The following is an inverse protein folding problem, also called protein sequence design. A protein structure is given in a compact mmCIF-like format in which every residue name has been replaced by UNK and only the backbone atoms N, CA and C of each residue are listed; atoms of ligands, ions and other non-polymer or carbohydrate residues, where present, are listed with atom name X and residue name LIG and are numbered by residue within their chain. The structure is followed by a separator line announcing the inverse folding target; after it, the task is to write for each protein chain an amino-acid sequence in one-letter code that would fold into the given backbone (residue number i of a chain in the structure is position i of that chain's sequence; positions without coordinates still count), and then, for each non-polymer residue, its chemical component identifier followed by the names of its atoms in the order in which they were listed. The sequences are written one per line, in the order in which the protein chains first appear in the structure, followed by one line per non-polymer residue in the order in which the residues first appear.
data_IF_725012983140
#
_entry.id   IF_725012983140
#
_cell.length_a   1.000
_cell.length_b   1.000
_cell.length_c   1.000
_cell.angle_alpha   90.00
_cell.angle_beta   90.00
_cell.angle_gamma   90.00
#
_symmetry.space_group_name_H-M   'P 1'
#
loop_
_entity.id
_entity.type
_entity.pdbx_description
1 polymer ?
#
# COMPACT_ATOMS: atom_id res chain seq x y z
N UNK A 1 24.09 -30.54 -1.22
CA UNK A 1 24.83 -29.22 -0.27
C UNK A 1 25.70 -27.83 -0.82
N UNK A 2 26.32 -27.94 -1.51
CA UNK A 2 27.01 -26.21 -1.67
C UNK A 2 26.24 -25.73 -2.98
N UNK A 3 25.70 -25.88 -3.77
CA UNK A 3 24.37 -25.42 -4.49
C UNK A 3 23.42 -24.49 -4.20
N UNK A 4 22.55 -25.14 -2.16
CA UNK A 4 21.85 -24.73 -1.88
C UNK A 4 22.52 -23.28 -0.93
N UNK A 5 23.56 -23.47 -0.47
CA UNK A 5 24.12 -22.98 0.73
C UNK A 5 24.78 -21.73 -0.62
N UNK A 6 25.49 -21.59 -1.02
CA UNK A 6 25.44 -20.02 -2.75
C UNK A 6 24.45 -19.51 -2.83
N UNK A 7 22.88 -20.25 -2.68
CA UNK A 7 21.93 -19.75 -2.92
C UNK A 7 21.40 -19.08 -2.08
N UNK A 8 21.47 -19.24 -0.77
CA UNK A 8 20.86 -19.16 0.36
C UNK A 8 21.32 -17.95 0.86
N UNK A 9 22.98 -17.55 0.59
CA UNK A 9 23.73 -16.72 0.73
C UNK A 9 23.29 -15.32 -0.42
N UNK A 10 23.06 -15.92 -1.66
CA UNK A 10 22.95 -15.05 -2.88
C UNK A 10 21.37 -14.46 -2.76
N UNK A 11 20.21 -15.30 -1.85
CA UNK A 11 18.93 -14.42 -1.45
C UNK A 11 19.41 -13.70 -0.36
N UNK A 12 20.07 -13.86 0.78
CA UNK A 12 20.79 -13.31 1.77
C UNK A 12 21.34 -12.12 1.16
N UNK A 13 21.88 -12.27 0.40
CA UNK A 13 22.94 -10.80 -0.03
C UNK A 13 21.90 -9.83 -0.85
N UNK A 14 20.84 -10.81 -1.91
CA UNK A 14 19.73 -9.43 -2.44
C UNK A 14 18.83 -9.50 -1.52
N UNK A 15 17.95 -9.64 0.02
CA UNK A 15 17.75 -9.51 0.73
C UNK A 15 18.34 -8.63 1.52
N UNK A 16 19.44 -8.62 1.92
CA UNK A 16 20.41 -7.62 2.67
C UNK A 16 20.80 -6.07 1.66
N UNK A 17 20.74 -6.21 0.64
CA UNK A 17 20.86 -5.04 -0.30
C UNK A 17 19.46 -4.43 -0.34
N UNK A 18 18.65 -4.73 -0.58
CA UNK A 18 16.97 -4.37 0.49
C UNK A 18 17.06 -3.93 1.51
N UNK A 19 17.47 -4.36 2.33
CA UNK A 19 17.95 -3.95 3.43
C UNK A 19 18.74 -2.83 3.39
N UNK A 20 19.98 -2.80 3.09
CA UNK A 20 21.06 -1.49 3.27
C UNK A 20 20.19 -0.64 1.82
N UNK A 21 19.79 -0.77 0.65
CA UNK A 21 18.94 0.21 -0.13
C UNK A 21 17.84 0.88 0.70
N UNK A 22 17.20 0.62 1.50
CA UNK A 22 16.09 1.14 3.01
C UNK A 22 17.10 2.31 3.60
N UNK A 23 18.48 1.43 4.35
CA UNK A 23 19.21 2.54 5.33
C UNK A 23 20.05 3.64 4.29
N UNK A 24 20.45 3.21 3.33
CA UNK A 24 21.57 4.14 2.57
C UNK A 24 20.95 5.13 1.68
N UNK A 25 20.07 4.74 0.96
CA UNK A 25 19.25 5.39 -0.25
C UNK A 25 20.34 5.46 -1.49
N UNK A 26 20.92 4.76 -1.73
CA UNK A 26 21.93 4.28 -2.88
C UNK A 26 21.14 3.35 -3.85
N UNK A 27 20.75 3.86 -5.16
CA UNK A 27 20.10 3.12 -6.51
C UNK A 27 21.10 2.91 -7.41
N UNK A 28 21.58 1.92 -7.43
CA UNK A 28 21.58 1.32 -8.79
C UNK A 28 22.76 0.31 -7.96
N UNK A 29 22.24 -0.93 -8.48
CA UNK A 29 23.10 -2.52 -8.24
C UNK A 29 22.49 -3.61 -8.85
N UNK A 30 22.37 -3.62 -9.64
CA UNK A 30 22.14 -4.61 -10.90
C UNK A 30 23.51 -4.97 -11.12
N UNK A 31 24.46 -4.01 -11.16
CA UNK A 31 25.79 -4.24 -11.77
C UNK A 31 26.81 -5.25 -10.99
N UNK A 32 26.79 -5.10 -9.57
CA UNK A 32 28.13 -5.97 -8.78
C UNK A 32 27.53 -7.02 -8.86
N UNK A 33 26.23 -7.88 -8.17
CA UNK A 33 25.60 -9.19 -8.48
C UNK A 33 25.98 -10.44 -9.16
N UNK A 34 26.49 -9.39 -10.59
CA UNK A 34 26.59 -10.19 -11.66
C UNK A 34 28.11 -10.78 -11.45
N UNK A 35 29.02 -10.13 -10.78
CA UNK A 35 30.78 -10.36 -10.82
C UNK A 35 31.15 -11.46 -9.27
N UNK A 36 29.98 -10.75 -8.77
CA UNK A 36 30.60 -11.40 -6.82
C UNK A 36 30.60 -13.25 -7.38
N UNK A 37 29.60 -13.72 -7.61
CA UNK A 37 29.03 -14.99 -8.27
C UNK A 37 30.17 -15.63 -9.02
N UNK A 38 31.29 -15.21 -9.93
CA UNK A 38 32.37 -15.52 -10.01
C UNK A 38 33.84 -15.74 -9.68
N UNK A 39 34.18 -14.83 -8.57
CA UNK A 39 34.97 -15.25 -8.43
C UNK A 39 35.36 -14.75 -6.33
N UNK A 40 35.94 -15.94 -5.95
CA UNK A 40 36.61 -15.80 -4.47
C UNK A 40 37.26 -14.62 -4.20
N UNK A 41 36.56 -13.48 -3.63
CA UNK A 41 37.37 -12.41 -3.29
C UNK A 41 37.32 -12.04 -1.78
N UNK A 42 38.19 -11.97 -0.95
CA UNK A 42 38.58 -12.28 0.20
C UNK A 42 37.75 -10.42 0.49
N UNK A 43 37.13 -10.28 1.21
CA UNK A 43 36.35 -9.31 1.47
C UNK A 43 37.46 -8.02 2.27
N UNK A 44 38.27 -8.71 2.73
CA UNK A 44 38.76 -7.38 3.86
C UNK A 44 39.98 -6.86 3.20
N UNK A 45 40.07 -6.64 1.84
CA UNK A 45 40.86 -6.16 1.18
C UNK A 45 40.37 -5.07 0.44
N UNK A 46 39.14 -4.88 0.17
CA UNK A 46 38.56 -4.21 -1.22
C UNK A 46 38.46 -2.74 -0.76
N UNK A 47 39.15 -1.52 -0.73
CA UNK A 47 38.50 -0.29 -0.37
C UNK A 47 38.16 0.24 -1.61
N UNK A 48 36.92 0.46 -1.79
CA UNK A 48 35.97 0.92 -2.47
C UNK A 48 36.40 2.30 -3.07
N UNK A 49 37.22 2.97 -3.52
CA UNK A 49 36.76 4.14 -4.54
C UNK A 49 36.06 4.33 -5.78
N UNK A 50 35.92 5.49 -6.23
CA UNK A 50 34.75 5.76 -7.06
C UNK A 50 35.51 5.46 -8.55
N UNK A 51 36.99 5.59 -8.71
CA UNK A 51 37.54 4.86 -9.85
C UNK A 51 37.02 3.71 -10.06
N UNK A 52 37.08 3.13 -8.97
CA UNK A 52 37.24 1.23 -9.30
C UNK A 52 35.10 1.21 -9.78
N UNK A 53 34.76 1.73 -9.41
CA UNK A 53 33.29 1.13 -9.28
C UNK A 53 33.22 1.87 -11.00
N UNK A 54 33.83 2.87 -11.79
CA UNK A 54 33.45 3.36 -12.80
C UNK A 54 34.11 2.23 -14.19
N UNK A 55 35.23 1.39 -13.44
CA UNK A 55 35.61 0.33 -14.70
C UNK A 55 35.47 -1.26 -14.30
N UNK A 56 34.31 -0.80 -13.33
CA UNK A 56 33.58 -2.47 -13.17
C UNK A 56 32.26 -2.61 -13.52
N UNK A 57 31.52 -1.61 -14.36
CA UNK A 57 30.75 -1.57 -15.44
C UNK A 57 30.50 -2.28 -17.03
N UNK A 58 29.76 -3.67 -17.26
CA UNK A 58 30.03 -4.04 -18.09
C UNK A 58 29.31 -3.62 -19.34
N UNK A 59 29.17 -3.09 -20.24
CA UNK A 59 28.77 -2.91 -21.53
C UNK A 59 27.43 -3.25 -22.14
N UNK A 60 27.05 -4.39 -21.42
CA UNK A 60 26.07 -5.10 -21.95
C UNK A 60 24.62 -5.24 -21.15
N UNK A 61 24.32 -4.21 -19.90
CA UNK A 61 23.46 -4.11 -19.51
C UNK A 61 22.23 -2.70 -19.92
N UNK A 62 21.12 -2.90 -20.72
CA UNK A 62 20.71 -1.99 -20.66
C UNK A 62 20.46 -0.80 -19.67
N UNK A 63 20.87 0.27 -20.36
CA UNK A 63 20.37 1.52 -19.15
C UNK A 63 18.82 1.55 -19.08
N UNK A 64 17.94 1.42 -19.77
CA UNK A 64 16.95 1.66 -20.07
C UNK A 64 16.31 1.16 -18.53
N UNK A 65 16.69 0.26 -18.78
CA UNK A 65 16.04 -1.15 -17.28
C UNK A 65 16.08 -0.21 -15.73
N UNK A 66 17.11 0.67 -15.44
CA UNK A 66 17.34 1.88 -14.39
C UNK A 66 16.54 2.82 -14.38
N UNK A 67 16.88 3.55 -15.46
CA UNK A 67 15.72 4.79 -15.70
C UNK A 67 14.62 4.77 -15.40
N UNK A 68 13.47 3.31 -16.12
CA UNK A 68 11.70 3.46 -15.79
C UNK A 68 11.11 3.01 -14.60
N UNK A 69 12.11 2.16 -13.30
CA UNK A 69 11.60 2.52 -12.10
C UNK A 69 12.85 2.58 -11.21
N UNK A 70 12.72 4.27 -11.03
CA UNK A 70 13.18 4.65 -9.94
C UNK A 70 12.96 4.13 -8.63
N UNK A 71 13.67 3.61 -7.94
CA UNK A 71 13.53 2.55 -6.54
C UNK A 71 15.14 3.61 -5.47
N UNK A 72 14.28 4.62 -4.22
CA UNK A 72 13.01 4.25 -3.77
C UNK A 72 11.80 5.37 -4.80
N UNK A 73 10.79 4.51 -4.62
CA UNK A 73 9.88 5.27 -5.43
C UNK A 73 9.73 7.03 -4.72
N UNK A 74 9.96 8.07 -5.76
CA UNK A 74 9.48 9.41 -4.90
C UNK A 74 7.75 9.43 -4.65
N UNK A 75 8.23 9.88 -3.43
CA UNK A 75 6.45 10.33 -3.08
C UNK A 75 6.28 11.67 -3.97
N UNK A 76 4.94 11.52 -4.09
CA UNK A 76 4.04 12.44 -5.17
C UNK A 76 4.45 13.68 -4.42
N UNK A 77 5.44 14.47 -5.25
CA UNK A 77 5.49 15.38 -5.40
C UNK A 77 4.66 16.37 -6.08
N UNK A 78 3.92 17.43 -5.36
CA UNK A 78 2.50 18.61 -6.68
C UNK A 78 3.56 19.41 -7.48
N UNK A 79 4.15 19.02 -8.41
CA UNK A 79 4.64 19.95 -9.49
C UNK A 79 5.12 21.57 -9.19
N UNK A 80 3.86 21.87 -8.52
CA UNK A 80 3.82 23.24 -8.34
C UNK A 80 3.34 23.93 -7.08
N UNK A 81 3.09 23.28 -5.67
CA UNK A 81 2.17 23.71 -5.26
C UNK A 81 2.72 23.37 -3.39
N UNK A 82 3.69 22.93 -3.27
CA UNK A 82 4.33 23.25 -2.06
C UNK A 82 3.46 22.33 -1.11
N UNK A 83 3.88 22.23 0.15
CA UNK A 83 3.63 20.94 1.45
C UNK A 83 2.39 21.62 1.87
N UNK A 84 1.72 23.12 1.51
CA UNK A 84 0.32 23.31 2.04
C UNK A 84 -1.05 22.97 1.24
N UNK A 85 -0.21 22.16 -0.08
CA UNK A 85 -1.46 21.67 -0.95
C UNK A 85 -2.16 20.32 -0.16
N UNK A 86 -1.52 19.66 0.48
CA UNK A 86 -2.00 18.50 1.05
C UNK A 86 -2.07 18.91 2.70
N UNK A 87 -2.48 19.55 3.25
CA UNK A 87 -3.39 20.22 4.59
C UNK A 87 -4.59 20.17 4.08
N UNK A 88 -5.18 19.43 4.18
CA UNK A 88 -6.76 20.14 3.79
C UNK A 88 -7.34 20.44 5.18
N UNK A 89 -7.73 21.66 5.07
CA UNK A 89 -8.58 22.27 6.14
C UNK A 89 -9.80 22.23 6.04
N UNK A 90 -10.35 22.02 4.80
CA UNK A 90 -11.72 22.31 4.27
C UNK A 90 -11.86 21.54 3.03
N UNK A 91 -12.88 20.24 3.12
CA UNK A 91 -13.40 19.79 1.83
C UNK A 91 -13.68 20.70 0.52
N UNK A 92 -13.54 20.05 -0.34
CA UNK A 92 -14.20 21.23 -1.66
C UNK A 92 -15.47 20.46 -1.51
N UNK A 93 -16.49 21.26 -1.89
CA UNK A 93 -17.46 20.65 -2.47
C UNK A 93 -17.49 20.33 -3.95
N UNK A 94 -17.96 19.22 -4.48
CA UNK A 94 -18.26 18.49 -5.86
C UNK A 94 -19.62 18.31 -6.34
N UNK A 95 -19.77 19.09 -7.21
CA UNK A 95 -21.50 19.09 -7.84
C UNK A 95 -21.70 17.92 -8.34
N UNK A 96 -20.58 16.94 -9.07
CA UNK A 96 -21.11 16.03 -9.92
C UNK A 96 -20.16 15.10 -9.26
N UNK A 97 -20.05 13.68 -8.58
CA UNK A 97 -19.46 13.16 -8.17
C UNK A 97 -19.38 11.72 -8.73
N UNK A 98 -20.45 11.64 -9.98
CA UNK A 98 -21.31 10.67 -10.85
C UNK A 98 -19.80 10.55 -11.63
N UNK A 99 -19.82 11.76 -12.20
CA UNK A 99 -17.78 11.59 -13.11
C UNK A 99 -17.16 10.42 -12.88
N UNK A 100 -16.78 10.18 -11.70
CA UNK A 100 -15.85 8.96 -11.20
C UNK A 100 -16.52 7.72 -12.17
N UNK A 101 -18.24 7.71 -12.14
CA UNK A 101 -18.45 6.46 -12.78
C UNK A 101 -18.17 5.93 -14.69
N UNK A 102 -18.00 6.94 -15.08
CA UNK A 102 -17.14 7.10 -16.18
C UNK A 102 -16.22 5.46 -16.55
N UNK A 103 -15.23 5.94 -15.59
CA UNK A 103 -14.02 5.27 -15.85
C UNK A 103 -14.06 3.80 -14.65
N UNK A 104 -14.76 4.27 -14.16
CA UNK A 104 -15.47 3.50 -12.78
C UNK A 104 -16.46 2.78 -12.52
N UNK A 105 -17.57 2.51 -13.00
CA UNK A 105 -18.94 2.20 -12.79
C UNK A 105 -18.99 1.67 -11.65
N UNK A 106 -18.18 0.44 -11.20
CA UNK A 106 -18.81 0.33 -9.51
C UNK A 106 -18.53 0.85 -8.33
N UNK A 107 -17.94 2.49 -9.06
CA UNK A 107 -18.23 3.52 -8.01
C UNK A 107 -19.37 3.66 -7.60
N UNK A 108 -20.60 3.61 -8.31
CA UNK A 108 -21.89 4.16 -7.80
C UNK A 108 -22.22 3.54 -7.17
N UNK A 109 -22.16 2.51 -6.52
CA UNK A 109 -22.40 1.93 -5.34
C UNK A 109 -22.05 2.64 -3.80
N UNK A 110 -20.95 3.18 -4.01
CA UNK A 110 -20.02 3.86 -3.06
C UNK A 110 -20.45 5.84 -2.57
N UNK A 111 -20.80 5.76 -3.82
CA UNK A 111 -20.96 7.56 -4.09
C UNK A 111 -21.88 7.86 -2.59
N UNK A 112 -23.10 7.85 -2.43
CA UNK A 112 -23.96 7.85 -1.77
C UNK A 112 -23.67 7.71 -0.01
N UNK A 113 -23.00 6.57 0.00
CA UNK A 113 -22.33 5.85 1.36
C UNK A 113 -21.63 6.63 1.61
N UNK A 114 -20.59 7.25 1.09
CA UNK A 114 -18.90 8.16 1.02
C UNK A 114 -19.95 9.45 1.68
N UNK A 115 -20.92 10.11 1.18
CA UNK A 115 -21.22 11.26 1.26
C UNK A 115 -21.83 11.41 2.75
N UNK A 116 -23.08 10.53 2.96
CA UNK A 116 -22.95 9.74 4.10
C UNK A 116 -22.33 9.72 5.64
N UNK A 117 -21.57 8.91 5.09
CA UNK A 117 -20.31 8.82 6.23
C UNK A 117 -19.29 9.56 6.25
N UNK A 118 -19.10 10.31 5.47
CA UNK A 118 -18.54 11.88 5.63
C UNK A 118 -19.11 12.76 6.76
N UNK A 119 -20.53 12.81 6.42
CA UNK A 119 -21.41 13.78 7.09
C UNK A 119 -21.45 13.55 8.42
N UNK A 120 -21.34 12.12 8.92
CA UNK A 120 -21.50 11.48 9.99
C UNK A 120 -19.88 11.99 10.98
N UNK A 121 -19.40 11.68 10.04
CA UNK A 121 -17.77 12.07 11.06
C UNK A 121 -17.30 13.08 10.67
N UNK A 122 -17.97 14.30 10.54
CA UNK A 122 -17.64 15.68 10.02
C UNK A 122 -16.83 16.06 11.14
N UNK A 123 -17.75 15.79 12.56
CA UNK A 123 -16.85 16.44 14.16
C UNK A 123 -15.83 15.87 14.30
N UNK A 124 -15.49 14.57 13.66
CA UNK A 124 -14.23 14.33 13.48
C UNK A 124 -12.85 14.95 12.57
N UNK A 125 -13.51 15.25 11.69
CA UNK A 125 -12.31 15.84 10.61
C UNK A 125 -13.92 15.59 8.80
N UNK A 126 -13.25 16.52 8.13
CA UNK A 126 -14.13 16.86 7.11
C UNK A 126 -13.64 16.65 6.04
N UNK A 127 -13.54 15.54 5.94
CA UNK A 127 -12.72 14.51 5.21
C UNK A 127 -13.62 14.96 3.27
N UNK A 128 -12.32 14.62 2.47
CA UNK A 128 -12.64 15.47 0.78
C UNK A 128 -13.15 13.91 0.40
N UNK A 129 -14.37 13.83 -0.15
CA UNK A 129 -15.35 12.90 -0.46
C UNK A 129 -14.46 12.29 -1.83
N UNK A 130 -13.76 12.98 -2.97
CA UNK A 130 -12.70 12.75 -4.03
C UNK A 130 -11.70 11.58 -3.41
N UNK A 131 -11.51 11.93 -2.24
CA UNK A 131 -9.97 11.29 -1.63
C UNK A 131 -10.35 9.85 -0.76
N UNK A 132 -11.54 10.37 -0.45
CA UNK A 132 -12.28 9.20 0.27
C UNK A 132 -12.69 7.82 -0.70
N UNK A 133 -13.31 8.33 -1.66
CA UNK A 133 -13.17 7.23 -3.03
C UNK A 133 -12.04 7.06 -3.50
N UNK A 134 -11.38 7.66 -3.81
CA UNK A 134 -9.74 7.22 -4.09
C UNK A 134 -9.17 6.58 -3.44
N UNK A 135 -9.04 6.18 -2.25
CA UNK A 135 -9.11 5.30 -1.07
C UNK A 135 -9.25 4.14 -1.34
N UNK A 136 -10.91 3.88 -1.28
CA UNK A 136 -11.57 2.59 -2.01
C UNK A 136 -10.82 2.19 -2.81
N UNK A 137 -11.21 2.56 -4.14
CA UNK A 137 -10.44 2.22 -5.46
C UNK A 137 -8.70 2.37 -5.15
N UNK A 138 -8.17 2.33 -4.38
CA UNK A 138 -6.87 2.11 -3.94
C UNK A 138 -6.71 0.97 -3.26
N UNK A 139 -7.54 0.26 -2.01
CA UNK A 139 -7.52 -0.58 -1.56
C UNK A 139 -8.17 -1.87 -2.10
N UNK A 140 -9.45 -1.89 -3.31
CA UNK A 140 -10.25 -3.22 -3.53
C UNK A 140 -10.81 -2.34 -5.08
N UNK A 141 -10.03 -1.65 -5.57
CA UNK A 141 -10.55 -0.81 -7.40
C UNK A 141 -11.98 -0.96 -7.13
N UNK A 142 -13.04 -1.02 -6.00
CA UNK A 142 -14.47 -0.70 -6.03
C UNK A 142 -14.66 -2.13 -5.61
N UNK A 143 -13.83 -3.34 -5.62
CA UNK A 143 -14.29 -4.93 -5.20
C UNK A 143 -14.78 -5.25 -4.25
N UNK A 144 -16.08 -5.45 -3.64
CA UNK A 144 -16.51 -5.49 -2.44
C UNK A 144 -16.26 -7.03 -1.74
N UNK A 145 -15.63 -7.66 -3.17
CA UNK A 145 -15.01 -9.35 -2.29
C UNK A 145 -13.45 -9.07 -2.40
N UNK A 146 -12.80 -7.92 -2.37
CA UNK A 146 -11.54 -8.00 -2.00
C UNK A 146 -10.93 -8.84 -0.90
N UNK A 147 -9.69 -9.62 -1.32
CA UNK A 147 -8.79 -10.03 -0.03
C UNK A 147 -7.62 -10.29 -0.10
N UNK A 148 -7.08 -8.83 0.89
CA UNK A 148 -5.01 -9.44 0.90
C UNK A 148 -4.53 -10.82 1.08
N UNK A 149 -3.70 -10.36 0.50
CA UNK A 149 -2.95 -11.72 1.55
C UNK A 149 -2.39 -11.62 3.04
N UNK A 150 -3.18 -10.87 3.55
CA UNK A 150 -3.02 -11.07 4.97
C UNK A 150 -4.05 -11.09 5.93
N UNK A 151 -5.46 -10.85 4.77
CA UNK A 151 -6.55 -11.31 5.94
C UNK A 151 -7.41 -9.93 5.79
N UNK A 152 -6.64 -8.64 4.97
CA UNK A 152 -7.79 -7.32 4.92
C UNK A 152 -9.14 -7.85 3.91
N UNK A 153 -10.04 -7.69 3.92
CA UNK A 153 -10.95 -7.78 3.43
C UNK A 153 -12.34 -6.83 2.96
N UNK A 154 -13.15 -6.92 2.30
CA UNK A 154 -13.87 -5.87 1.93
C UNK A 154 -13.33 -4.45 1.20
N UNK A 155 -14.07 -3.71 0.60
CA UNK A 155 -13.81 -2.64 0.27
C UNK A 155 -13.18 -1.41 0.61
N UNK A 156 -12.90 -1.58 1.86
CA UNK A 156 -12.26 -0.65 2.91
C UNK A 156 -11.16 -1.55 3.29
N UNK A 157 -10.71 -2.75 2.94
CA UNK A 157 -9.53 -3.89 3.40
C UNK A 157 -9.21 -3.86 4.71
N UNK A 158 -10.84 -3.61 5.56
CA UNK A 158 -10.12 -4.01 6.44
C UNK A 158 -9.53 -4.98 7.36
N UNK A 159 -8.25 -4.90 8.07
CA UNK A 159 -8.16 -6.27 9.15
C UNK A 159 -8.97 -6.46 9.85
N UNK A 160 -8.91 -7.95 9.65
CA UNK A 160 -10.07 -9.06 10.82
C UNK A 160 -10.24 -8.24 12.20
N UNK A 161 -9.19 -7.98 12.92
CA UNK A 161 -9.45 -7.08 14.34
C UNK A 161 -9.70 -5.79 14.63
N UNK A 162 -9.47 -5.25 13.70
CA UNK A 162 -10.16 -3.52 13.21
C UNK A 162 -11.65 -3.78 12.92
N UNK A 163 -11.90 -4.33 11.84
CA UNK A 163 -13.67 -4.29 11.84
C UNK A 163 -13.96 -5.44 13.18
N UNK A 164 -13.73 -6.31 13.87
CA UNK A 164 -14.32 -6.43 14.92
C UNK A 164 -14.31 -5.62 16.40
N UNK A 165 -13.22 -4.91 16.16
CA UNK A 165 -13.13 -3.56 16.86
C UNK A 165 -14.09 -2.34 16.52
N UNK A 166 -14.95 -2.66 15.59
CA UNK A 166 -15.95 -1.48 14.91
C UNK A 166 -17.32 -2.31 15.05
N UNK A 167 -17.28 -3.44 15.91
CA UNK A 167 -18.87 -4.16 16.26
C UNK A 167 -18.76 -5.34 14.35
N UNK A 168 -18.48 -4.82 14.03
CA UNK A 168 -18.53 -6.13 12.35
C UNK A 168 -18.06 -7.08 12.84
N UNK A 169 -19.23 -8.13 12.35
CA UNK A 169 -19.22 -9.55 12.30
C UNK A 169 -17.97 -10.12 11.61
N UNK A 170 -17.27 -10.81 11.95
CA UNK A 170 -16.13 -11.26 10.88
C UNK A 170 -15.84 -12.68 11.14
N UNK A 171 -15.40 -13.57 10.07
CA UNK A 171 -15.22 -15.00 9.85
C UNK A 171 -13.62 -15.51 10.47
N UNK A 172 -13.56 -15.55 11.56
CA UNK A 172 -12.33 -15.26 12.15
C UNK A 172 -12.14 -17.23 13.15
N UNK A 173 -11.71 -17.81 11.90
CA UNK A 173 -11.24 -19.25 12.32
C UNK A 173 -10.00 -19.44 13.24
N UNK A 174 -9.58 -20.16 14.11
CA UNK A 174 -8.41 -21.02 14.89
C UNK A 174 -7.49 -20.72 13.60
N UNK A 175 -7.16 -21.00 12.30
CA UNK A 175 -6.72 -21.02 11.70
C UNK A 175 -5.84 -20.02 11.18
N UNK A 176 -6.87 -18.23 10.99
CA UNK A 176 -6.16 -17.27 11.15
C UNK A 176 -5.87 -16.70 12.15
N UNK A 177 -6.52 -17.02 13.18
CA UNK A 177 -5.89 -16.60 14.36
C UNK A 177 -3.96 -17.35 14.53
N UNK A 178 -4.14 -18.36 13.86
CA UNK A 178 -2.68 -18.78 14.38
C UNK A 178 -1.82 -18.72 12.92
N UNK A 179 -2.44 -17.63 11.56
CA UNK A 179 -1.97 -17.28 10.84
C UNK A 179 -1.10 -15.88 11.17
N UNK A 180 -2.04 -15.02 12.17
CA UNK A 180 -1.73 -14.06 12.59
C UNK A 180 -0.51 -13.61 13.90
N UNK A 181 -0.72 -14.84 14.40
CA UNK A 181 0.61 -15.36 15.32
C UNK A 181 1.87 -15.12 15.01
N UNK A 182 1.97 -16.47 13.41
CA UNK A 182 3.00 -16.41 13.34
C UNK A 182 3.53 -15.11 11.74
N UNK A 183 2.62 -14.64 11.67
CA UNK A 183 2.80 -13.37 11.20
C UNK A 183 3.68 -12.19 12.03
N UNK A 184 3.08 -12.30 13.62
CA UNK A 184 3.83 -11.20 14.18
C UNK A 184 4.94 -12.11 15.07
N UNK A 185 5.11 -13.13 14.77
CA UNK A 185 6.08 -13.59 15.22
C UNK A 185 7.72 -13.61 14.47
N UNK A 186 7.51 -13.70 12.85
CA UNK A 186 7.83 -13.35 11.56
C UNK A 186 8.41 -11.97 11.76
N UNK A 187 7.21 -11.03 12.37
CA UNK A 187 7.89 -9.38 11.92
C UNK A 187 8.93 -9.42 13.24
N UNK A 188 9.22 -9.87 14.24
CA UNK A 188 9.82 -10.01 15.33
C UNK A 188 11.19 -10.38 15.46
N UNK A 189 11.32 -11.34 14.41
CA UNK A 189 12.74 -12.60 14.22
C UNK A 189 12.76 -10.87 13.30
N UNK A 190 12.57 -10.72 12.09
CA UNK A 190 12.89 -10.17 11.53
C UNK A 190 13.36 -8.51 11.55
N UNK A 191 12.84 -8.01 12.64
CA UNK A 191 13.61 -6.75 12.93
C UNK A 191 14.55 -7.11 14.16
N UNK A 192 14.28 -8.41 14.73
CA UNK A 192 15.78 -9.20 15.87
C UNK A 192 17.00 -9.32 14.54
N UNK A 193 16.66 -9.32 13.82
CA UNK A 193 17.70 -10.02 12.77
C UNK A 193 18.72 -9.15 12.43
N UNK A 194 17.68 -7.83 11.95
CA UNK A 194 18.45 -6.50 11.31
C UNK A 194 19.01 -6.41 12.64
N UNK A 195 18.79 -5.94 13.74
CA UNK A 195 19.42 -5.72 14.89
C UNK A 195 21.12 -6.09 14.93
N UNK A 196 20.48 -7.76 15.49
CA UNK A 196 21.77 -8.38 15.60
C UNK A 196 23.16 -7.95 14.09
N UNK A 197 22.43 -7.92 12.74
CA UNK A 197 23.08 -7.42 12.06
C UNK A 197 24.06 -6.37 12.14
N UNK A 198 22.90 -5.41 12.67
CA UNK A 198 23.86 -3.88 13.24
C UNK A 198 24.48 -3.77 13.85
N UNK A 199 24.67 -4.98 15.26
CA UNK A 199 25.75 -5.13 16.16
C UNK A 199 26.75 -5.83 15.98
N UNK A 200 26.67 -6.27 14.29
CA UNK A 200 27.96 -7.11 13.80
C UNK A 200 27.76 -8.64 14.40
N UNK A 201 26.78 -9.01 15.00
CA UNK A 201 26.59 -10.11 15.52
C UNK A 201 25.96 -11.40 14.31
N UNK A 202 26.67 -11.51 12.99
CA UNK A 202 26.17 -11.94 11.81
C UNK A 202 26.20 -13.52 12.00
N UNK A 203 26.58 -14.27 12.56
CA UNK A 203 25.95 -15.56 12.69
C UNK A 203 24.83 -15.88 13.43
N UNK A 204 24.25 -15.21 14.53
CA UNK A 204 23.41 -15.19 15.45
C UNK A 204 22.23 -14.48 14.47
N UNK A 205 22.40 -13.43 13.92
CA UNK A 205 21.35 -12.50 12.60
C UNK A 205 20.74 -13.21 11.60
N UNK A 206 21.76 -14.50 11.12
CA UNK A 206 21.32 -15.10 10.10
C UNK A 206 20.52 -16.31 10.60
N UNK A 207 20.97 -16.94 11.66
CA UNK A 207 20.20 -17.76 12.24
C UNK A 207 18.40 -17.55 12.75
N UNK A 208 18.33 -15.88 13.06
CA UNK A 208 17.02 -15.66 13.29
C UNK A 208 17.00 -15.28 11.91
N UNK A 209 17.34 -14.89 10.73
CA UNK A 209 16.46 -14.68 9.85
C UNK A 209 15.78 -16.04 8.87
N UNK A 210 16.78 -17.38 9.25
CA UNK A 210 16.24 -17.90 8.57
C UNK A 210 14.81 -18.58 9.64
N UNK A 211 14.78 -18.47 10.85
CA UNK A 211 13.51 -18.75 11.42
C UNK A 211 12.56 -17.60 11.19
N UNK A 212 12.60 -16.24 10.71
CA UNK A 212 11.89 -15.63 10.06
C UNK A 212 11.06 -16.07 8.94
N UNK A 213 12.29 -16.60 7.98
CA UNK A 213 11.30 -17.19 6.79
C UNK A 213 10.35 -18.27 6.87
N UNK A 214 11.17 -19.25 7.75
CA UNK A 214 9.90 -20.73 8.10
C UNK A 214 8.64 -19.69 9.02
N UNK A 215 8.47 -18.88 10.01
CA UNK A 215 7.42 -18.66 10.00
C UNK A 215 6.83 -17.35 9.48
N UNK A 216 7.38 -17.22 8.40
CA UNK A 216 6.71 -16.42 6.96
C UNK A 216 6.06 -17.20 6.04
N UNK A 217 6.97 -18.16 5.79
CA UNK A 217 6.27 -19.14 4.97
C UNK A 217 5.11 -20.19 5.54
N UNK A 218 5.06 -20.00 6.94
CA UNK A 218 3.70 -20.91 7.89
C UNK A 218 2.83 -19.81 7.60
N UNK A 219 2.67 -18.84 8.07
CA UNK A 219 2.05 -17.57 8.01
C UNK A 219 0.67 -17.23 6.88
N UNK A 220 1.90 -17.14 5.80
CA UNK A 220 1.54 -17.00 4.05
C UNK A 220 0.72 -18.22 4.11
N UNK A 221 0.96 -19.17 3.89
CA UNK A 221 0.02 -20.81 3.83
C UNK A 221 -1.26 -20.82 4.12
N UNK A 222 -1.39 -20.31 5.67
CA UNK A 222 -2.79 -20.10 6.79
C UNK A 222 -3.16 -19.00 5.79
N UNK A 223 -2.54 -18.21 5.68
CA UNK A 223 -3.41 -16.48 4.73
C UNK A 223 -4.01 -17.14 3.58
N UNK A 224 -3.24 -17.87 2.99
CA UNK A 224 -3.65 -18.34 1.19
C UNK A 224 -4.85 -19.09 1.68
N UNK A 225 -4.84 -19.99 2.73
CA UNK A 225 -5.55 -20.94 2.97
C UNK A 225 -7.30 -20.29 3.57
N UNK A 226 -6.61 -19.07 4.12
CA UNK A 226 -8.35 -18.28 4.87
C UNK A 226 -9.08 -18.01 3.89
N UNK A 227 -8.07 -17.04 3.03
CA UNK A 227 -8.39 -16.04 1.76
C UNK A 227 -9.37 -16.99 0.90
N UNK A 228 -9.02 -18.77 0.42
CA UNK A 228 -9.57 -19.10 -0.30
C UNK A 228 -10.97 -19.79 0.23
N UNK A 229 -10.89 -19.85 1.93
CA UNK A 229 -12.02 -20.30 2.30
C UNK A 229 -12.91 -19.08 2.42
N UNK A 230 -12.50 -18.27 2.96
CA UNK A 230 -13.48 -16.70 3.14
C UNK A 230 -13.89 -16.72 2.55
N UNK A 231 -13.67 -16.77 0.89
CA UNK A 231 -14.29 -16.07 -0.62
C UNK A 231 -15.09 -17.10 -0.96
N UNK A 232 -15.11 -18.64 -0.86
CA UNK A 232 -15.57 -19.68 -0.79
C UNK A 232 -17.33 -19.78 0.07
N UNK A 233 -17.45 -19.25 1.19
CA UNK A 233 -18.21 -19.07 1.67
C UNK A 233 -19.03 -17.87 1.61
N UNK A 234 -18.45 -16.68 1.13
CA UNK A 234 -19.50 -15.57 0.74
C UNK A 234 -19.58 -15.33 -0.89
N UNK A 235 -18.87 -15.62 -1.58
CA UNK A 235 -18.88 -14.92 -3.53
C UNK A 235 -20.16 -16.28 -3.72
N UNK A 236 -20.67 -15.16 -4.42
CA UNK A 236 -22.17 -15.54 -4.92
C UNK A 236 -23.17 -16.20 -4.18
N UNK A 237 -23.08 -15.33 -3.21
CA UNK A 237 -24.53 -15.33 -1.90
C UNK A 237 -24.91 -14.14 -1.46
N UNK A 238 -26.24 -14.30 -1.33
CA UNK A 238 -26.65 -12.98 -0.84
C UNK A 238 -26.45 -12.29 0.33
N UNK A 239 -26.67 -11.26 0.58
CA UNK A 239 -26.11 -10.16 1.55
C UNK A 239 -26.45 -10.61 2.98
N UNK A 240 -27.39 -10.94 2.56
CA UNK A 240 -28.23 -11.59 4.13
C UNK A 240 -27.93 -12.96 4.78
N UNK A 241 -26.93 -13.33 4.03
CA UNK A 241 -26.12 -15.03 4.27
C UNK A 241 -24.78 -14.16 4.46
N UNK A 242 -24.01 -13.16 3.68
CA UNK A 242 -22.71 -12.87 3.77
C UNK A 242 -22.88 -12.00 5.12
N UNK A 243 -23.45 -11.31 5.92
CA UNK A 243 -24.06 -10.47 6.77
C UNK A 243 -23.42 -11.30 7.95
N UNK A 244 -23.82 -12.53 7.89
CA UNK A 244 -23.92 -13.91 8.71
C UNK A 244 -22.88 -14.70 9.02
N UNK A 245 -21.89 -14.21 8.18
CA UNK A 245 -20.59 -14.65 7.65
C UNK A 245 -19.21 -13.70 8.40
N UNK A 246 -19.45 -12.78 7.50
CA UNK A 246 -18.58 -11.76 7.32
C UNK A 246 -18.71 -10.34 7.31
N UNK A 247 -19.34 -9.00 7.55
CA UNK A 247 -20.05 -7.93 7.04
C UNK A 247 -18.61 -6.86 6.72
N UNK A 248 -17.43 -7.62 6.35
CA UNK A 248 -16.71 -6.32 5.77
C UNK A 248 -17.06 -6.44 4.14
N UNK A 249 -17.68 -7.64 3.81
CA UNK A 249 -18.00 -7.80 2.34
C UNK A 249 -19.40 -7.28 2.23
N UNK A 250 -19.96 -6.61 3.01
CA UNK A 250 -21.24 -5.32 2.96
C UNK A 250 -21.14 -4.21 2.71
N UNK A 251 -20.90 -3.25 1.75
CA UNK A 251 -20.84 -1.89 1.60
C UNK A 251 -21.19 -1.38 2.84
N UNK A 252 -22.51 -1.13 2.38
CA UNK A 252 -23.41 -0.23 3.93
C UNK A 252 -22.72 -0.62 5.23
N UNK A 253 -22.04 -1.50 5.16
CA UNK A 253 -21.57 -1.85 6.97
C UNK A 253 -20.01 -1.19 6.75
N UNK A 254 -18.52 -1.62 5.78
CA UNK A 254 -17.56 -1.47 5.76
C UNK A 254 -17.07 -0.02 5.39
N UNK A 255 -18.35 0.63 4.64
CA UNK A 255 -17.73 1.81 4.13
C UNK A 255 -17.88 2.76 5.01
N UNK A 256 -18.73 2.90 6.11
CA UNK A 256 -18.79 4.05 7.27
C UNK A 256 -17.52 3.56 7.97
N UNK A 257 -17.34 2.55 8.57
CA UNK A 257 -16.08 1.86 9.12
C UNK A 257 -14.77 2.29 8.85
N UNK A 258 -14.74 2.00 7.56
CA UNK A 258 -13.57 2.81 6.84
C UNK A 258 -13.04 4.52 6.65
N UNK A 259 -14.35 4.59 6.43
CA UNK A 259 -14.49 6.54 6.40
C UNK A 259 -14.31 6.64 7.72
N UNK A 260 -14.81 6.27 9.00
CA UNK A 260 -14.29 6.80 10.07
C UNK A 260 -13.35 6.42 10.35
N UNK A 261 -12.30 5.51 10.50
CA UNK A 261 -10.78 4.67 10.26
C UNK A 261 -10.28 6.22 10.14
N UNK A 262 -10.37 6.57 8.44
CA UNK A 262 -9.82 8.07 7.93
C UNK A 262 -9.89 8.99 8.81
N UNK A 263 -10.90 9.36 8.97
CA UNK A 263 -11.41 10.74 9.45
C UNK A 263 -10.33 11.23 10.85
N UNK A 264 -10.43 9.91 11.85
CA UNK A 264 -9.39 9.55 12.51
C UNK A 264 -8.26 9.70 12.59
N UNK A 265 -7.05 8.96 10.97
CA UNK A 265 -6.02 9.37 11.08
C UNK A 265 -5.59 10.93 10.53
N UNK A 266 -6.84 11.87 9.74
CA UNK A 266 -6.77 12.95 9.24
C UNK A 266 -6.49 13.71 10.67
N UNK A 267 -7.86 13.50 11.64
CA UNK A 267 -7.77 14.35 12.90
C UNK A 267 -6.06 13.97 13.61
N UNK A 268 -5.64 13.37 13.49
CA UNK A 268 -4.69 12.40 14.07
C UNK A 268 -3.00 13.32 13.77
N UNK A 269 -3.47 13.23 12.52
CA UNK A 269 -2.05 14.08 11.58
C UNK A 269 -2.44 15.53 11.64
N UNK A 270 -3.62 15.98 12.28
CA UNK A 270 -3.71 17.40 11.57
C UNK A 270 -4.32 18.01 10.22
N UNK A 271 -4.72 17.01 9.36
CA UNK A 271 -5.37 17.21 8.40
C UNK A 271 -4.09 17.14 7.24
N UNK A 272 -2.38 16.84 7.24
CA UNK A 272 -2.15 16.26 6.41
C UNK A 272 -1.90 15.05 5.94
N UNK A 273 -2.54 15.28 4.32
CA UNK A 273 -3.44 13.86 3.93
C UNK A 273 -2.37 12.95 3.63
N UNK A 274 -0.84 13.39 3.52
CA UNK A 274 -0.15 12.01 3.57
C UNK A 274 0.44 11.20 4.22
N UNK A 275 0.62 12.03 5.78
CA UNK A 275 0.56 11.32 6.69
C UNK A 275 -0.32 10.23 7.67
N UNK A 276 -1.76 11.22 6.98
CA UNK A 276 -2.81 10.40 7.46
C UNK A 276 -3.33 8.91 6.41
N UNK A 277 -2.79 9.13 5.15
CA UNK A 277 -2.95 8.33 3.75
C UNK A 277 -2.35 7.02 4.18
N UNK A 278 -0.88 7.16 4.63
CA UNK A 278 0.25 6.58 4.81
C UNK A 278 0.04 5.67 6.34
N UNK A 279 -0.67 6.47 7.09
CA UNK A 279 -1.09 5.93 8.55
C UNK A 279 -2.18 4.99 8.53
N UNK A 280 -3.41 5.04 7.56
CA UNK A 280 -4.23 4.21 7.12
C UNK A 280 -3.77 2.93 6.36
N UNK A 281 -2.91 2.68 5.88
CA UNK A 281 -2.20 1.72 4.79
C UNK A 281 -0.93 1.15 5.80
N UNK A 282 0.05 1.63 6.62
CA UNK A 282 1.03 0.89 7.10
C UNK A 282 0.79 1.04 8.63
N UNK A 283 -0.04 1.74 9.57
CA UNK A 283 -0.73 2.30 10.63
C UNK A 283 -0.09 3.41 11.18
N UNK A 284 0.15 3.92 11.85
CA UNK A 284 0.32 4.96 12.73
C UNK A 284 1.54 5.41 13.18
N UNK A 285 1.84 4.36 13.50
CA UNK A 285 3.33 3.77 14.19
C UNK A 285 4.35 4.32 13.54
N UNK A 286 4.23 3.60 12.62
CA UNK A 286 5.88 4.14 11.76
C UNK A 286 5.85 4.99 10.99
N UNK A 287 4.30 5.45 10.90
CA UNK A 287 4.65 7.33 10.11
C UNK A 287 5.07 8.59 11.36
N UNK A 288 5.06 7.97 12.70
CA UNK A 288 5.42 8.85 13.82
C UNK A 288 6.89 8.57 13.68
N UNK A 289 7.28 7.67 13.89
CA UNK A 289 8.02 6.51 14.09
C UNK A 289 9.54 7.38 13.06
N UNK A 290 8.98 8.05 11.27
CA UNK A 290 9.69 8.23 10.61
C UNK A 290 9.22 10.29 9.98
N UNK A 291 8.29 10.63 11.36
CA UNK A 291 7.78 12.11 11.26
C UNK A 291 7.31 12.42 10.25
N UNK A 292 6.97 11.57 9.08
CA UNK A 292 6.82 11.72 7.70
C UNK A 292 5.94 10.69 6.91
N UNK A 293 6.43 10.45 5.85
CA UNK A 293 5.88 9.27 4.89
C UNK A 293 7.10 8.08 5.53
N UNK A 294 6.55 6.79 5.86
CA UNK A 294 7.75 6.38 5.89
C UNK A 294 8.30 5.54 4.63
N UNK A 295 10.13 4.96 4.40
CA UNK A 295 10.18 4.56 2.99
C UNK A 295 9.62 2.85 3.04
N UNK A 296 8.67 2.87 2.85
CA UNK A 296 8.01 1.72 2.47
C UNK A 296 7.47 1.74 1.12
N UNK A 297 7.87 0.82 0.24
CA UNK A 297 7.52 1.21 -0.99
C UNK A 297 5.86 0.91 -0.61
N UNK A 298 5.30 -0.19 -0.83
CA UNK A 298 4.09 -0.37 -0.75
C UNK A 298 2.92 1.24 -0.46
N UNK A 299 3.03 1.70 0.46
CA UNK A 299 2.57 2.64 1.38
C UNK A 299 3.14 4.08 0.49
N UNK A 300 4.20 4.22 0.07
CA UNK A 300 4.37 5.66 -0.93
C UNK A 300 4.10 5.35 -2.51
N UNK A 301 3.34 4.11 -3.00
CA UNK A 301 2.42 3.62 -4.06
C UNK A 301 1.46 4.00 -3.69
N UNK A 302 0.69 3.38 -3.03
CA UNK A 302 -0.38 3.55 -2.20
C UNK A 302 -1.42 5.19 -2.46
N UNK A 303 -0.18 5.46 -1.73
CA UNK A 303 -0.50 6.95 -1.78
C UNK A 303 -0.46 7.74 -2.95
N UNK A 304 0.71 7.38 -4.08
CA UNK A 304 0.81 7.86 -5.00
C UNK A 304 -0.59 7.57 -5.93
N UNK A 305 -1.01 6.46 -6.06
CA UNK A 305 -2.28 6.26 -6.79
C UNK A 305 -3.94 6.95 -6.01
N UNK A 306 -3.57 7.21 -4.76
CA UNK A 306 -4.64 7.82 -4.34
C UNK A 306 -4.42 9.42 -5.01
N UNK A 307 -3.57 9.95 -4.77
CA UNK A 307 -3.57 11.70 -5.16
C UNK A 307 -3.35 12.00 -6.59
N UNK A 308 -3.23 10.39 -7.51
CA UNK A 308 -3.39 10.47 -8.70
C UNK A 308 -4.63 10.73 -9.18
N UNK A 309 -5.16 9.50 -8.49
CA UNK A 309 -6.85 9.53 -8.25
C UNK A 309 -7.40 11.39 -8.44
N UNK A 310 -7.51 10.93 -6.89
CA UNK A 310 -7.58 12.80 -6.80
C UNK A 310 -7.10 14.07 -7.60
N UNK A 311 -6.37 14.07 -8.19
CA UNK A 311 -5.91 15.26 -9.11
C UNK A 311 -6.60 15.18 -10.44
N UNK A 312 -6.96 13.99 -10.69
CA UNK A 312 -7.99 13.77 -11.87
C UNK A 312 -9.58 13.92 -11.51
N UNK A 313 -9.76 13.49 -10.86
CA UNK A 313 -11.06 13.40 -10.33
C UNK A 313 -11.48 14.54 -9.70
N UNK A 314 -10.92 15.70 -8.78
CA UNK A 314 -11.55 16.89 -8.14
C UNK A 314 -11.69 17.40 -9.27
N UNK A 315 -10.67 17.74 -10.31
CA UNK A 315 -11.28 18.59 -11.67
C UNK A 315 -12.42 18.18 -12.00
N UNK A 316 -12.80 16.79 -12.52
CA UNK A 316 -13.96 16.63 -12.79
C UNK A 316 -15.23 16.86 -12.25
N UNK A 317 -15.23 16.41 -10.98
CA UNK A 317 -16.37 16.54 -10.16
C UNK A 317 -16.14 17.80 -9.68
N UNK A 318 -15.77 18.83 -9.92
CA UNK A 318 -16.00 20.31 -9.99
C UNK A 318 -16.88 21.01 -10.99
N UNK A 319 -16.94 20.51 -11.85
CA UNK A 319 -17.77 20.73 -13.15
C UNK A 319 -18.99 20.43 -13.11
N UNK A 320 -19.62 21.18 -13.64
CA UNK A 320 -21.24 21.12 -13.48
C UNK A 320 -21.50 19.92 -14.55
N UNK A 321 -22.40 19.32 -14.39
CA UNK A 321 -22.85 17.79 -15.41
C UNK A 321 -23.65 18.81 -16.53
N UNK A 322 -23.01 19.04 -17.52
CA UNK A 322 -23.06 19.33 -18.83
C UNK A 322 -24.43 18.29 -19.19
N UNK A 323 -25.50 19.29 -20.06
CA UNK A 323 -26.61 18.50 -20.42
C UNK A 323 -25.79 17.92 -21.67
N UNK A 324 -27.11 16.46 -21.86
CA UNK A 324 -26.25 15.78 -23.91
C UNK A 324 -26.36 16.61 -24.80
N UNK A 325 -27.47 17.76 -24.94
CA UNK A 325 -27.45 18.71 -25.50
C UNK A 325 -26.25 19.91 -25.73
N UNK A 326 -25.60 19.94 -24.37
CA UNK A 326 -24.89 21.01 -24.34
C UNK A 326 -23.50 20.51 -24.78
N UNK A 327 -23.33 19.20 -24.50
CA UNK A 327 -21.97 18.03 -24.81
C UNK A 327 -22.04 18.07 -26.34
N UNK A 328 -23.21 17.77 -27.24
CA UNK A 328 -23.13 17.92 -28.64
C UNK A 328 -22.84 18.91 -29.59
N UNK A 329 -23.09 20.09 -28.59
CA UNK A 329 -22.82 21.86 -29.22
C UNK A 329 -21.56 21.82 -29.26
N UNK A 330 -20.81 21.83 -27.97
CA UNK A 330 -19.94 21.55 -27.98
C UNK A 330 -18.56 20.83 -28.66
N UNK A 331 -19.01 19.31 -28.81
CA UNK A 331 -18.52 18.93 -30.17
C UNK A 331 -18.57 19.15 -31.10
N UNK A 332 -20.06 19.73 -31.73
CA UNK A 332 -19.70 20.37 -33.07
C UNK A 332 -19.10 21.82 -33.01
N UNK A 333 -18.55 22.57 -31.77
CA UNK A 333 -17.94 23.50 -32.15
C UNK A 333 -16.75 23.19 -32.00
N UNK A 334 -16.27 22.49 -31.60
CA UNK A 334 -14.59 21.88 -31.57
C UNK A 334 -14.64 21.43 -33.07
N UNK A 335 -15.61 20.70 -33.88
CA UNK A 335 -15.08 19.74 -34.90
C UNK A 335 -15.04 21.26 -36.37
N UNK A 336 -15.82 22.68 -36.17
CA UNK A 336 -15.62 23.78 -36.82
C UNK A 336 -14.47 24.74 -36.89
N UNK A 337 -13.79 24.14 -35.83
CA UNK A 337 -12.19 25.38 -35.46
C UNK A 337 -11.02 24.37 -36.07
#
# INVERSE_FOLDING_TARGET
MKNEFARNIADFLRDYWKILSIVCGIGSASLIVAKITQQDLDLKQVSLTPKTLDSLVSPNYPIDFLEKKAWPPKPFEPETLGLEFFIFRKAPEYKNLDAITKDYPKAKAYIALVQKAIEENKEIFPLDAVLVLGKIWAESRFERFAVSPVGAAGPSQLMPGTAQGYGLRVYYPEYLKKAEIKNREAILLYKKAISLFTSKNFELAKETYLNYEKAKREADSLFRFYKKDLLSKVMNKPDSIIAKIDERFIIEKAVPVGVNYYALMFKKFKGDARMAISAYNCGPGPVLSASGIPYIQETVLYQNDIFNFWKKYSKLCAREQKNPTEQKKEQYFMFLR
#
